data_IF_904597244361
#
_entry.id   IF_904597244361
#
_cell.length_a   1.000
_cell.length_b   1.000
_cell.length_c   1.000
_cell.angle_alpha   90.00
_cell.angle_beta   90.00
_cell.angle_gamma   90.00
#
_symmetry.space_group_name_H-M   'P 1'
#
loop_
_entity.id
_entity.type
_entity.pdbx_description
1 polymer ?
#
# COMPACT_ATOMS: atom_id res chain seq x y z
N UNK A 1 23.99 -0.61 -2.97
CA UNK A 1 23.94 -1.56 -2.58
C UNK A 1 25.64 -1.97 -3.04
N UNK A 2 25.97 -3.17 -2.14
CA UNK A 2 27.61 -3.76 -2.48
C UNK A 2 27.41 -4.91 -3.31
N UNK A 3 27.87 -5.43 -4.02
CA UNK A 3 27.57 -6.80 -4.31
C UNK A 3 28.21 -8.47 -3.25
N UNK A 4 28.79 -7.43 -2.08
CA UNK A 4 29.03 -8.38 -0.93
C UNK A 4 28.43 -8.27 -0.46
N UNK A 5 26.96 -7.50 -0.04
CA UNK A 5 25.95 -7.06 0.59
C UNK A 5 25.03 -6.71 0.42
N UNK A 6 23.61 -7.61 -0.73
CA UNK A 6 23.24 -7.06 -1.14
C UNK A 6 21.83 -6.56 -0.19
N UNK A 7 21.63 -5.23 -0.59
CA UNK A 7 20.18 -4.72 0.22
C UNK A 7 19.37 -4.09 -0.72
N UNK A 8 17.76 -4.22 -0.20
CA UNK A 8 17.23 -3.68 -1.16
C UNK A 8 16.44 -2.06 -0.78
N UNK A 9 16.22 -1.43 -1.15
CA UNK A 9 16.13 -0.19 -1.14
C UNK A 9 14.39 -0.01 -1.29
N UNK A 10 13.96 -0.11 0.34
CA UNK A 10 12.05 0.20 -0.16
C UNK A 10 12.20 1.75 0.23
N UNK A 11 11.14 2.32 -0.70
CA UNK A 11 10.49 3.32 -1.15
C UNK A 11 8.91 3.37 0.17
N UNK A 12 9.12 3.90 0.74
CA UNK A 12 7.76 3.72 2.00
C UNK A 12 6.62 4.92 1.67
N UNK A 13 5.87 4.68 2.11
CA UNK A 13 4.41 5.74 1.58
C UNK A 13 3.01 4.97 3.22
N UNK A 14 3.00 6.45 3.23
CA UNK A 14 1.83 6.10 4.58
C UNK A 14 0.16 6.33 3.80
N UNK A 15 -0.33 6.68 4.28
CA UNK A 15 -2.11 6.92 4.19
C UNK A 15 -1.91 8.49 4.05
N UNK A 16 -2.88 8.55 3.59
CA UNK A 16 -3.18 9.96 2.92
C UNK A 16 -3.33 11.18 4.47
N UNK A 17 -4.66 10.38 5.01
CA UNK A 17 -4.70 10.64 6.42
C UNK A 17 -3.95 10.49 7.42
N UNK A 18 -4.61 10.71 8.52
CA UNK A 18 -3.89 10.04 9.72
C UNK A 18 -4.18 8.49 10.45
N UNK A 19 -2.94 7.78 10.11
CA UNK A 19 -3.99 5.83 9.88
C UNK A 19 -4.11 5.60 10.87
N UNK A 20 -5.16 6.67 11.54
CA UNK A 20 -6.31 5.93 12.81
C UNK A 20 -7.80 6.62 12.72
N UNK A 21 -7.80 7.84 11.61
CA UNK A 21 -9.31 8.10 11.51
C UNK A 21 -9.66 8.12 9.98
N UNK A 22 -10.87 7.39 9.68
CA UNK A 22 -11.17 7.55 7.90
C UNK A 22 -11.54 8.53 7.80
N UNK A 23 -11.34 9.65 8.04
CA UNK A 23 -12.30 11.08 8.00
C UNK A 23 -11.56 11.16 6.24
N UNK A 24 -12.62 11.16 5.26
CA UNK A 24 -11.94 11.43 3.88
C UNK A 24 -11.29 10.53 3.08
N UNK A 25 -12.58 9.15 3.41
CA UNK A 25 -12.13 7.60 2.82
C UNK A 25 -11.92 8.66 1.01
N UNK A 26 -10.94 7.95 0.42
CA UNK A 26 -10.62 8.20 -1.20
C UNK A 26 -11.54 6.70 -1.74
N UNK A 27 -12.15 7.16 -2.60
CA UNK A 27 -12.09 6.01 -3.63
C UNK A 27 -10.90 5.80 -4.25
N UNK A 28 -10.50 3.94 -5.04
CA UNK A 28 -9.52 3.58 -5.45
C UNK A 28 -8.97 4.28 -6.07
N UNK A 29 -9.74 5.22 -7.74
CA UNK A 29 -9.39 6.11 -8.45
C UNK A 29 -8.77 7.10 -7.74
N UNK A 30 -9.16 7.68 -6.61
CA UNK A 30 -8.73 8.98 -6.00
C UNK A 30 -7.33 8.57 -5.45
N UNK A 31 -7.24 7.66 -4.90
CA UNK A 31 -5.85 7.11 -3.71
C UNK A 31 -4.68 6.74 -5.02
N UNK A 32 -5.31 5.73 -6.11
CA UNK A 32 -4.40 5.68 -7.44
C UNK A 32 -3.64 7.05 -7.80
N UNK A 33 -4.56 8.02 -8.10
CA UNK A 33 -4.52 9.57 -8.84
C UNK A 33 -3.22 10.02 -7.42
N UNK A 34 -3.78 10.11 -5.83
CA UNK A 34 -3.29 10.77 -4.64
C UNK A 34 -2.23 10.20 -4.65
N UNK A 35 -1.86 9.28 -4.85
CA UNK A 35 -0.38 8.23 -4.65
C UNK A 35 0.60 8.59 -5.92
N UNK A 36 0.35 8.43 -7.10
CA UNK A 36 0.78 8.44 -8.46
C UNK A 36 1.91 9.00 -8.26
N UNK A 37 2.06 10.58 -7.68
CA UNK A 37 3.47 11.49 -8.03
C UNK A 37 4.34 10.75 -7.02
N UNK A 38 4.39 10.24 -6.01
CA UNK A 38 5.13 9.62 -5.15
C UNK A 38 6.13 8.73 -5.82
N UNK A 39 4.78 7.22 -6.18
CA UNK A 39 5.28 6.30 -6.69
C UNK A 39 5.79 6.75 -7.74
N UNK A 40 5.86 7.42 -8.76
CA UNK A 40 6.47 7.82 -10.02
C UNK A 40 7.86 8.44 -9.53
N UNK A 41 7.90 8.89 -8.79
CA UNK A 41 9.39 9.78 -7.71
C UNK A 41 9.93 8.42 -7.59
N UNK A 42 9.44 6.96 -6.67
CA UNK A 42 10.46 6.01 -6.60
C UNK A 42 10.84 5.24 -7.61
N UNK A 43 10.18 5.23 -8.66
CA UNK A 43 10.28 4.61 -9.51
C UNK A 43 11.56 5.14 -10.12
N UNK A 44 11.42 6.23 -10.29
CA UNK A 44 12.73 7.31 -11.25
C UNK A 44 14.07 7.51 -10.53
N UNK A 45 14.01 7.26 -8.78
CA UNK A 45 14.72 7.11 -7.83
C UNK A 45 15.28 5.97 -7.67
N UNK A 46 15.09 4.42 -8.34
CA UNK A 46 15.43 3.27 -8.83
C UNK A 46 15.14 2.27 -7.16
N UNK A 47 13.99 2.43 -6.41
CA UNK A 47 13.77 1.84 -5.61
C UNK A 47 13.56 0.57 -6.08
N UNK A 48 13.75 -0.64 -5.26
CA UNK A 48 13.16 -2.04 -5.37
C UNK A 48 12.00 -2.42 -5.34
N UNK A 49 11.82 -1.78 -4.31
CA UNK A 49 9.75 -1.84 -4.16
C UNK A 49 9.47 -0.80 -3.18
N UNK A 50 8.26 -0.96 -2.94
CA UNK A 50 7.46 0.12 -2.09
C UNK A 50 6.91 -0.51 -0.97
N UNK A 51 7.30 -0.24 0.55
CA UNK A 51 6.47 -0.07 1.76
C UNK A 51 5.07 0.72 2.10
N UNK A 52 3.76 0.15 1.94
CA UNK A 52 2.80 0.79 2.01
C UNK A 52 2.24 0.33 3.49
N UNK A 53 2.42 1.09 4.32
CA UNK A 53 2.18 1.25 5.97
C UNK A 53 1.57 1.75 6.28
N UNK A 54 0.75 1.23 7.66
CA UNK A 54 -0.20 2.12 8.43
C UNK A 54 -1.17 2.22 7.94
N UNK A 55 -1.84 1.88 6.58
CA UNK A 55 -3.00 1.75 5.82
C UNK A 55 -4.45 1.27 7.03
N UNK A 56 -5.32 2.13 6.66
CA UNK A 56 -6.25 1.71 7.61
C UNK A 56 -8.10 1.70 6.93
N UNK A 57 -7.97 1.98 5.93
CA UNK A 57 -9.16 0.98 4.56
C UNK A 57 -8.67 0.70 3.37
N UNK A 58 -9.44 -0.18 2.97
CA UNK A 58 -8.93 -1.22 2.15
C UNK A 58 -8.93 -0.33 0.19
N UNK A 59 -9.55 0.71 0.31
CA UNK A 59 -9.64 1.34 -1.05
C UNK A 59 -8.30 2.53 -0.86
N UNK A 60 -8.06 2.62 -0.65
CA UNK A 60 -6.50 3.45 -0.07
C UNK A 60 -5.33 2.65 -0.78
N UNK A 61 -5.49 1.12 0.06
CA UNK A 61 -4.42 0.11 -0.39
C UNK A 61 -4.48 -0.35 -1.78
N UNK A 62 -5.65 -0.84 -2.09
CA UNK A 62 -6.13 -0.64 -3.80
C UNK A 62 -5.22 0.12 -4.55
N UNK A 63 -5.55 1.41 -4.45
CA UNK A 63 -5.20 2.84 -5.28
C UNK A 63 -3.73 2.70 -5.30
N UNK A 64 -2.87 2.60 -4.23
CA UNK A 64 -1.39 2.98 -3.89
C UNK A 64 -0.94 1.21 -4.51
N UNK A 65 -1.17 0.05 -4.69
CA UNK A 65 -0.98 -0.90 -5.41
C UNK A 65 -1.25 -0.90 -6.86
N UNK A 66 -2.38 -0.50 -7.35
CA UNK A 66 -2.76 -0.22 -8.82
C UNK A 66 -1.76 1.26 -9.33
N UNK A 67 -1.34 2.42 -8.29
CA UNK A 67 -0.17 2.89 -8.96
C UNK A 67 1.12 2.19 -8.76
N UNK A 68 1.48 1.35 -8.20
CA UNK A 68 2.82 0.74 -8.35
C UNK A 68 2.65 -0.16 -9.10
N UNK A 69 1.51 -1.23 -9.49
CA UNK A 69 1.92 -1.95 -10.95
C UNK A 69 1.74 -0.67 -12.03
N UNK A 70 1.43 0.50 -12.05
CA UNK A 70 1.32 1.56 -13.24
C UNK A 70 2.65 1.45 -13.56
N UNK A 71 3.82 1.77 -12.57
CA UNK A 71 5.39 2.05 -13.06
C UNK A 71 6.02 0.34 -12.78
N UNK A 72 5.86 -0.98 -12.89
CA UNK A 72 6.15 -2.19 -12.34
C UNK A 72 7.31 -1.93 -11.24
N UNK A 73 6.53 -0.99 -10.30
CA UNK A 73 7.32 -1.55 -8.92
C UNK A 73 6.64 -2.37 -7.99
N UNK A 74 7.29 -3.37 -7.65
CA UNK A 74 6.88 -4.61 -6.37
C UNK A 74 6.60 -3.51 -5.34
N UNK A 75 5.17 -3.92 -4.50
CA UNK A 75 4.56 -2.82 -3.08
C UNK A 75 4.22 -4.22 -2.68
N UNK A 76 4.23 -4.03 -0.92
CA UNK A 76 3.61 -4.80 0.00
C UNK A 76 2.94 -3.82 0.69
N UNK A 77 1.97 -4.50 1.40
CA UNK A 77 0.42 -3.28 2.10
C UNK A 77 1.02 -3.86 3.91
N UNK A 78 0.95 -3.44 4.66
CA UNK A 78 0.91 -3.08 6.04
C UNK A 78 -0.57 -2.42 6.39
N UNK A 79 -1.87 -3.39 6.48
CA UNK A 79 -2.76 -2.92 7.27
C UNK A 79 -2.94 -2.24 8.80
N UNK A 80 -2.97 -1.59 9.50
CA UNK A 80 -3.16 -1.25 10.89
C UNK A 80 -4.50 -1.80 10.66
N UNK A 81 -4.11 -2.75 12.34
CA UNK A 81 -5.34 -3.58 12.71
C UNK A 81 -5.68 -3.07 14.44
N UNK A 82 -6.99 -3.33 14.68
CA UNK A 82 -7.10 -3.00 16.57
C UNK A 82 -7.17 -4.26 17.13
N UNK A 83 -7.39 -4.15 18.13
CA UNK A 83 -7.24 -5.60 18.97
C UNK A 83 -7.92 -6.81 18.89
N UNK A 84 -9.27 -6.58 17.96
CA UNK A 84 -10.07 -7.96 17.59
C UNK A 84 -9.62 -7.92 16.32
N UNK A 85 -8.79 -7.26 15.67
CA UNK A 85 -8.02 -8.04 13.85
C UNK A 85 -9.18 -7.26 12.88
N UNK A 86 -9.82 -6.27 13.30
CA UNK A 86 -10.07 -5.37 12.31
C UNK A 86 -9.39 -3.95 12.09
N UNK A 87 -9.55 -3.48 10.81
CA UNK A 87 -9.01 -2.33 10.29
C UNK A 87 -9.92 -1.24 10.78
N UNK A 88 -9.10 0.04 11.26
CA UNK A 88 -10.18 1.43 11.75
C UNK A 88 -11.68 1.38 11.18
N UNK A 89 -11.36 1.20 9.97
CA UNK A 89 -12.21 1.16 8.64
C UNK A 89 -13.65 0.48 9.67
N UNK A 90 -13.06 -0.61 9.96
CA UNK A 90 -14.05 -1.53 10.48
C UNK A 90 -14.26 -3.28 9.64
N UNK A 91 -13.98 -3.44 8.27
CA UNK A 91 -13.49 -3.86 7.33
C UNK A 91 -12.03 -5.66 8.66
N UNK A 92 -12.86 -6.76 8.49
CA UNK A 92 -11.81 -7.98 8.96
C UNK A 92 -11.02 -7.85 7.98
N UNK A 93 -9.20 -7.92 8.60
CA UNK A 93 -7.87 -7.96 7.88
C UNK A 93 -8.48 -9.30 6.89
N UNK A 94 -8.78 -9.89 6.81
CA UNK A 94 -8.92 -11.29 5.76
C UNK A 94 -9.99 -10.56 4.92
N UNK A 95 -11.00 -9.51 5.31
CA UNK A 95 -11.94 -9.02 3.58
C UNK A 95 -11.24 -8.23 3.32
N UNK A 96 -10.30 -7.50 4.04
CA UNK A 96 -9.58 -6.37 3.45
C UNK A 96 -8.64 -7.00 2.32
N UNK A 97 -7.79 -7.84 2.73
CA UNK A 97 -6.86 -8.32 2.15
C UNK A 97 -7.64 -9.35 0.66
N UNK A 98 -8.71 -10.19 1.09
CA UNK A 98 -9.61 -10.64 0.01
C UNK A 98 -9.52 -9.54 -1.01
N UNK A 99 -10.23 -8.46 -0.87
CA UNK A 99 -10.46 -6.88 -1.56
C UNK A 99 -9.51 -6.66 -2.30
N UNK A 100 -8.52 -6.55 -1.40
CA UNK A 100 -7.08 -6.20 -2.46
C UNK A 100 -7.03 -7.29 -3.71
N UNK A 101 -7.11 -8.18 -3.44
CA UNK A 101 -6.38 -9.46 -4.17
C UNK A 101 -7.12 -9.64 -5.26
N UNK A 102 -8.72 -9.72 -5.39
CA UNK A 102 -9.71 -9.43 -6.13
C UNK A 102 -9.61 -8.21 -7.52
N UNK A 103 -8.93 -6.78 -6.21
CA UNK A 103 -9.15 -5.57 -7.38
C UNK A 103 -7.64 -5.36 -8.27
N UNK A 104 -6.45 -6.07 -7.48
CA UNK A 104 -5.80 -5.99 -7.97
C UNK A 104 -5.23 -6.99 -8.62
N UNK A 105 -5.60 -8.06 -8.98
CA UNK A 105 -5.47 -9.29 -9.37
C UNK A 105 -3.91 -9.89 -8.29
N UNK A 106 -4.27 -9.89 -6.98
CA UNK A 106 -2.66 -9.89 -6.07
C UNK A 106 -1.59 -9.67 -6.68
N UNK A 107 -1.62 -8.30 -6.87
CA UNK A 107 -0.02 -7.62 -7.00
C UNK A 107 0.70 -7.32 -5.94
N UNK A 108 0.35 -7.06 -4.55
CA UNK A 108 1.15 -6.97 -3.35
C UNK A 108 2.13 -8.18 -3.39
N UNK A 109 3.52 -8.04 -2.94
CA UNK A 109 4.18 -8.95 -2.94
C UNK A 109 3.89 -10.37 -2.02
N UNK A 110 3.46 -9.28 -0.57
CA UNK A 110 3.22 -9.84 0.81
C UNK A 110 2.33 -8.58 1.21
N UNK A 111 1.08 -9.18 2.44
CA UNK A 111 0.68 -8.60 3.61
C UNK A 111 1.31 -8.46 4.41
N UNK A 112 1.46 -7.73 5.41
CA UNK A 112 1.95 -6.97 6.59
C UNK A 112 0.95 -6.55 7.47
N UNK A 113 1.42 -6.51 9.24
CA UNK A 113 0.15 -5.91 10.34
C UNK A 113 0.93 -4.91 11.19
#
# INVERSE_FOLDING_TARGET
>A
HSDATPCLISGNIGPRGDGYVPSDRMTINQARAYHAPQIVTFAKAGVDMASVVTINYPEEAIGIALACRDVDIPCVISFTVETDGNLPSGETIRDAIAMVDAETHAYPAYYMI
#
